data_IF_719712642942
#
_entry.id   IF_719712642942
#
_cell.length_a   1.000
_cell.length_b   1.000
_cell.length_c   1.000
_cell.angle_alpha   90.00
_cell.angle_beta   90.00
_cell.angle_gamma   90.00
#
_symmetry.space_group_name_H-M   'P 1'
#
loop_
_entity.id
_entity.type
_entity.pdbx_description
1 polymer ?
#
# COMPACT_ATOMS: atom_id res chain seq x y z
N UNK A 1 -25.53 13.92 34.48
CA UNK A 1 -23.83 13.94 33.57
C UNK A 1 -24.87 14.00 32.02
N UNK A 2 -25.37 15.20 31.39
CA UNK A 2 -25.71 15.12 29.88
C UNK A 2 -24.65 14.84 29.55
N UNK A 3 -24.54 14.03 28.35
CA UNK A 3 -23.02 13.81 27.43
C UNK A 3 -23.40 14.58 26.74
N UNK A 4 -22.91 15.92 26.49
CA UNK A 4 -23.13 16.60 25.05
C UNK A 4 -22.15 16.23 23.90
N UNK A 5 -22.64 15.62 23.08
CA UNK A 5 -21.67 14.94 21.79
C UNK A 5 -21.92 16.09 20.67
N UNK A 6 -20.63 16.57 20.49
CA UNK A 6 -20.22 16.92 19.19
C UNK A 6 -20.94 16.55 17.71
N UNK A 7 -21.78 17.79 17.30
CA UNK A 7 -22.68 17.19 16.07
C UNK A 7 -21.82 16.74 15.07
N UNK A 8 -20.39 17.69 14.86
CA UNK A 8 -19.50 16.82 13.93
C UNK A 8 -18.95 15.76 14.07
N UNK A 9 -18.17 15.24 15.21
CA UNK A 9 -17.91 14.54 15.63
C UNK A 9 -18.90 12.79 15.20
N UNK A 10 -19.97 13.29 15.68
CA UNK A 10 -21.21 12.17 15.64
C UNK A 10 -21.26 12.16 14.23
N UNK A 11 -21.72 12.86 13.11
CA UNK A 11 -21.59 13.22 11.97
C UNK A 11 -20.54 12.26 11.27
N UNK A 12 -18.99 12.65 11.81
CA UNK A 12 -18.11 11.97 10.90
C UNK A 12 -18.01 10.09 11.48
N UNK A 13 -18.25 10.00 12.59
CA UNK A 13 -18.70 8.35 13.16
C UNK A 13 -19.79 7.79 12.40
N UNK A 14 -20.37 8.52 11.98
CA UNK A 14 -21.80 7.95 11.05
C UNK A 14 -21.63 7.81 9.58
N UNK A 15 -20.15 8.92 9.15
CA UNK A 15 -19.94 8.50 7.76
C UNK A 15 -18.87 7.26 7.87
N UNK A 16 -18.12 7.25 8.59
CA UNK A 16 -17.00 5.71 8.87
C UNK A 16 -17.75 4.64 9.41
N UNK A 17 -18.97 4.77 9.56
CA UNK A 17 -19.71 3.61 10.25
C UNK A 17 -20.36 2.64 8.94
N UNK A 18 -20.53 3.64 8.14
CA UNK A 18 -21.79 3.84 6.62
C UNK A 18 -23.24 3.78 6.60
N UNK A 19 -23.87 5.18 7.99
CA UNK A 19 -25.06 4.63 8.18
C UNK A 19 -25.31 6.60 7.77
N UNK A 20 -24.68 7.22 6.62
CA UNK A 20 -25.24 8.41 6.28
C UNK A 20 -24.63 8.23 4.55
N UNK A 21 -25.58 8.17 3.91
CA UNK A 21 -25.73 9.06 2.68
C UNK A 21 -24.31 10.06 2.33
N UNK A 22 -23.30 9.95 1.61
CA UNK A 22 -22.19 10.42 1.16
C UNK A 22 -22.31 10.31 -0.53
N UNK A 23 -21.35 11.68 -0.92
CA UNK A 23 -21.13 11.50 -2.10
C UNK A 23 -19.96 10.34 -2.82
N UNK A 24 -20.55 9.49 -3.73
CA UNK A 24 -19.51 9.35 -4.68
C UNK A 24 -18.02 9.44 -4.73
N UNK A 25 -17.80 10.65 -4.37
CA UNK A 25 -16.34 11.43 -4.52
C UNK A 25 -15.82 10.90 -2.52
N UNK A 26 -16.65 11.16 -2.04
CA UNK A 26 -16.03 11.06 -0.71
C UNK A 26 -15.94 9.48 -0.33
N UNK A 27 -16.47 8.02 -1.02
CA UNK A 27 -16.46 7.10 -1.20
C UNK A 27 -15.18 6.61 -1.35
N UNK A 28 -14.78 7.19 -2.78
CA UNK A 28 -13.54 7.12 -3.48
C UNK A 28 -12.39 7.41 -2.43
N UNK A 29 -12.34 8.42 -2.23
CA UNK A 29 -11.15 9.06 -1.39
C UNK A 29 -11.08 8.27 -0.03
N UNK A 30 -12.02 8.03 0.43
CA UNK A 30 -11.81 6.95 1.85
C UNK A 30 -11.81 5.31 1.54
N UNK A 31 -11.86 5.43 0.11
CA UNK A 31 -12.12 3.75 0.02
C UNK A 31 -10.68 3.10 0.32
N UNK A 32 -10.60 2.25 1.46
CA UNK A 32 -9.65 0.89 1.00
C UNK A 32 -9.90 -0.04 -0.07
N UNK A 33 -10.80 -0.28 -0.92
CA UNK A 33 -10.84 -0.10 -2.47
C UNK A 33 -10.19 0.48 -3.40
N UNK A 34 -9.96 1.52 -3.40
CA UNK A 34 -8.52 2.36 -4.37
C UNK A 34 -7.27 1.53 -3.95
N UNK A 35 -7.26 1.27 -2.35
CA UNK A 35 -5.83 1.00 -2.27
C UNK A 35 -5.40 -0.49 -2.27
N UNK A 36 -7.06 -1.34 -2.43
CA UNK A 36 -6.86 -3.07 -2.68
C UNK A 36 -6.51 -2.64 -4.55
N UNK A 37 -7.07 -2.18 -4.85
CA UNK A 37 -7.33 -2.11 -6.44
C UNK A 37 -5.67 -1.89 -6.99
N UNK A 38 -5.04 -0.83 -6.43
CA UNK A 38 -3.45 -0.31 -6.41
C UNK A 38 -2.81 -1.53 -6.23
N UNK A 39 -2.81 -2.49 -5.03
CA UNK A 39 -2.04 -3.26 -4.80
C UNK A 39 -2.41 -4.56 -6.29
N UNK A 40 -3.33 -4.43 -6.73
CA UNK A 40 -3.54 -5.54 -7.60
C UNK A 40 -3.17 -5.37 -8.77
N UNK A 41 -3.33 -3.94 -8.84
CA UNK A 41 -2.39 -3.36 -10.39
C UNK A 41 -1.35 -3.66 -9.98
N UNK A 42 -0.60 -2.92 -9.44
CA UNK A 42 1.06 -3.25 -8.87
C UNK A 42 1.50 -4.78 -8.59
N UNK A 43 1.03 -5.63 -8.03
CA UNK A 43 1.18 -6.93 -8.19
C UNK A 43 1.06 -7.52 -9.59
N UNK A 44 0.20 -7.11 -10.45
CA UNK A 44 -0.20 -8.02 -12.12
C UNK A 44 1.19 -7.32 -13.07
N UNK A 45 2.20 -6.74 -12.41
CA UNK A 45 3.51 -5.92 -12.88
C UNK A 45 4.58 -6.85 -12.55
N UNK A 46 5.61 -6.98 -13.62
CA UNK A 46 6.43 -7.92 -13.80
C UNK A 46 7.40 -7.83 -12.46
N UNK A 47 7.56 -6.55 -12.61
CA UNK A 47 8.43 -5.77 -11.37
C UNK A 47 8.11 -4.35 -10.84
N UNK A 48 8.45 -4.39 -9.67
CA UNK A 48 8.40 -2.78 -9.11
C UNK A 48 9.33 -2.35 -8.62
N UNK A 49 9.61 -0.85 -8.85
CA UNK A 49 10.28 0.18 -8.22
C UNK A 49 10.38 0.01 -6.17
N UNK A 50 11.20 0.31 -6.23
CA UNK A 50 11.02 0.87 -4.63
C UNK A 50 10.11 1.40 -3.87
N UNK A 51 9.66 2.87 -4.68
CA UNK A 51 9.12 3.59 -4.60
C UNK A 51 7.36 2.79 -4.39
N UNK A 52 6.71 1.59 -5.95
CA UNK A 52 5.61 1.17 -5.69
C UNK A 52 5.74 -0.27 -4.63
N UNK A 53 6.81 -0.31 -4.49
CA UNK A 53 7.12 -1.46 -3.18
C UNK A 53 6.48 -0.93 -2.08
N UNK A 54 6.96 0.15 -1.51
CA UNK A 54 6.54 1.17 -0.12
C UNK A 54 4.90 1.03 -0.16
N UNK A 55 4.61 1.81 -1.41
CA UNK A 55 2.82 2.58 -2.21
C UNK A 55 2.09 1.48 -2.07
N UNK A 56 2.58 -0.42 -1.70
CA UNK A 56 1.74 -1.60 -1.64
C UNK A 56 1.83 -1.81 -0.17
N UNK A 57 2.12 -1.09 0.67
CA UNK A 57 2.27 -1.21 2.28
C UNK A 57 1.95 -2.55 2.59
N UNK A 58 2.33 -3.63 1.69
CA UNK A 58 2.23 -5.35 1.86
C UNK A 58 3.14 -5.74 3.10
N UNK A 59 4.37 -5.11 3.02
CA UNK A 59 5.76 -5.26 3.32
C UNK A 59 6.05 -4.42 4.52
N UNK A 60 6.17 -5.03 5.39
CA UNK A 60 6.42 -4.61 7.32
C UNK A 60 8.13 -3.54 7.47
N UNK A 61 8.13 -3.33 5.74
CA UNK A 61 9.33 -2.10 5.58
C UNK A 61 8.86 -0.97 5.50
N UNK A 62 8.59 0.78 6.22
CA UNK A 62 8.44 1.57 5.72
C UNK A 62 8.93 2.51 5.11
N UNK A 63 10.11 2.34 5.04
CA UNK A 63 11.62 3.22 3.81
C UNK A 63 11.72 2.29 3.16
N UNK A 64 12.98 3.23 1.98
CA UNK A 64 13.63 2.67 1.14
C UNK A 64 14.86 2.41 1.45
N UNK A 65 15.65 3.22 2.66
CA UNK A 65 16.66 2.21 3.34
C UNK A 65 16.70 0.88 3.66
N UNK A 66 15.41 0.81 4.50
CA UNK A 66 15.10 -0.61 4.88
C UNK A 66 15.01 -1.68 3.45
N UNK A 67 14.44 -1.56 2.34
CA UNK A 67 14.44 -2.11 1.49
C UNK A 67 15.73 -2.32 0.79
N UNK A 68 16.62 -1.27 1.03
CA UNK A 68 17.66 -1.54 0.65
C UNK A 68 18.99 -2.48 1.31
N UNK A 69 18.61 -2.25 2.82
CA UNK A 69 19.32 -3.65 3.92
C UNK A 69 18.33 -5.44 3.73
N UNK A 70 17.54 -5.06 2.94
CA UNK A 70 17.03 -6.65 2.62
C UNK A 70 17.95 -7.18 1.71
N UNK A 71 17.71 -5.82 0.98
CA UNK A 71 18.70 -6.55 -1.14
C UNK A 71 20.35 -6.70 -0.28
N UNK A 72 21.05 -5.71 0.87
CA UNK A 72 22.11 -6.40 0.90
C UNK A 72 21.88 -7.35 1.86
N UNK A 73 21.12 -7.55 3.05
CA UNK A 73 20.85 -9.13 3.39
C UNK A 73 20.81 -10.22 2.72
N UNK A 74 20.09 -10.26 1.56
CA UNK A 74 20.02 -11.52 0.56
C UNK A 74 18.40 -11.79 1.47
N UNK A 75 17.95 -11.19 1.77
CA UNK A 75 16.44 -11.10 2.40
C UNK A 75 15.50 -11.32 0.56
N UNK A 76 15.77 -10.20 0.08
CA UNK A 76 15.75 -10.21 -1.92
C UNK A 76 16.80 -10.92 -2.62
N UNK A 77 16.59 -11.76 -3.04
CA UNK A 77 18.01 -12.54 -3.95
C UNK A 77 18.14 -11.21 -4.79
N UNK A 78 19.30 -11.13 -5.39
CA UNK A 78 20.18 -10.37 -6.55
C UNK A 78 19.57 -11.07 -7.81
N UNK A 79 19.19 -11.95 -7.84
CA UNK A 79 18.21 -12.42 -8.92
C UNK A 79 16.76 -11.81 -9.08
N UNK A 80 16.28 -11.02 -7.76
CA UNK A 80 15.38 -10.80 -7.89
C UNK A 80 15.13 -9.49 -8.14
N UNK A 81 16.50 -8.34 -8.23
CA UNK A 81 16.99 -7.18 -8.36
C UNK A 81 17.34 -7.14 -9.62
N UNK A 82 16.95 -6.10 -10.34
CA UNK A 82 17.14 -5.57 -11.30
C UNK A 82 17.57 -3.99 -11.46
N UNK A 83 18.68 -3.24 -12.16
CA UNK A 83 19.05 -1.85 -12.42
C UNK A 83 17.77 -1.62 -14.08
N UNK A 84 16.83 -0.73 -13.81
CA UNK A 84 16.52 -0.38 -14.98
C UNK A 84 17.94 0.54 -15.52
N UNK A 85 17.30 0.62 -17.12
CA UNK A 85 18.14 1.82 -17.75
C UNK A 85 17.79 3.05 -17.60
N UNK A 86 17.09 3.58 -16.51
CA UNK A 86 16.80 4.60 -16.05
C UNK A 86 17.74 4.86 -14.72
N UNK A 87 18.56 3.68 -14.38
CA UNK A 87 19.45 4.05 -13.23
C UNK A 87 18.68 3.20 -11.76
N UNK A 88 17.37 3.44 -12.08
CA UNK A 88 16.37 2.67 -10.84
C UNK A 88 16.12 1.42 -10.57
N UNK A 89 16.57 0.82 -9.40
CA UNK A 89 16.52 -0.44 -8.86
C UNK A 89 14.79 -0.50 -9.28
N UNK A 90 14.45 -1.87 -9.43
CA UNK A 90 13.81 -2.52 -9.87
C UNK A 90 13.68 -3.94 -9.25
N UNK A 91 12.26 -4.35 -8.31
CA UNK A 91 12.39 -5.60 -7.40
C UNK A 91 11.73 -6.56 -8.59
N UNK A 92 11.68 -7.97 -8.51
CA UNK A 92 10.76 -8.56 -9.24
C UNK A 92 9.27 -9.49 -8.51
N UNK A 93 8.19 -8.96 -8.99
CA UNK A 93 6.65 -9.75 -8.39
C UNK A 93 6.91 -11.11 -7.59
N UNK A 94 7.90 -11.63 -8.54
CA UNK A 94 8.57 -13.32 -8.12
C UNK A 94 8.96 -12.93 -6.33
N UNK A 95 9.55 -11.93 -5.67
CA UNK A 95 9.82 -11.87 -4.55
C UNK A 95 8.65 -12.09 -3.83
N UNK A 96 7.72 -11.38 -3.94
CA UNK A 96 6.25 -11.02 -3.84
C UNK A 96 5.70 -12.44 -3.26
N UNK A 97 5.87 -12.92 -4.53
CA UNK A 97 4.73 -14.29 -4.25
C UNK A 97 5.45 -15.54 -3.33
N UNK A 98 7.28 -15.41 -3.73
CA UNK A 98 7.39 -16.02 -2.29
C UNK A 98 7.69 -16.46 -0.95
N UNK A 99 7.16 -14.65 -0.79
CA UNK A 99 6.66 -14.11 0.67
C UNK A 99 5.31 -14.71 0.73
N UNK A 100 4.93 -15.32 -0.21
CA UNK A 100 3.02 -15.62 -0.19
C UNK A 100 2.25 -14.98 -0.13
N UNK A 101 2.46 -13.95 -0.81
CA UNK A 101 1.68 -12.39 -1.23
C UNK A 101 1.53 -12.54 -2.44
N UNK A 102 -0.02 -12.90 -2.68
CA UNK A 102 -0.53 -13.33 -4.05
C UNK A 102 -1.69 -12.54 -4.04
#
# INVERSE_FOLDING_TARGET
MEAIINASDFIDLLKKEGLVIVSKSFLESNSEKSLIQKRLDLLAKKSLTIKELLDLQLLPVKSKQAIRKWIEKGTIKKSEVATGSDGKIRIQTSFLKRLGYD
#
